data_IF_758103589860
#
_entry.id   IF_758103589860
#
_cell.length_a   1.000
_cell.length_b   1.000
_cell.length_c   1.000
_cell.angle_alpha   90.00
_cell.angle_beta   90.00
_cell.angle_gamma   90.00
#
_symmetry.space_group_name_H-M   'P 1'
#
loop_
_entity.id
_entity.type
_entity.pdbx_description
1 polymer ?
#
# COMPACT_ATOMS: atom_id res chain seq x y z
N UNK A 1 -10.56 -45.18 23.38
CA UNK A 1 -9.97 -44.56 22.95
C UNK A 1 -9.32 -43.97 21.54
N UNK A 2 -10.06 -42.49 21.07
CA UNK A 2 -9.79 -41.85 19.48
C UNK A 2 -10.27 -40.38 19.91
N UNK A 3 -10.56 -39.94 21.09
CA UNK A 3 -10.87 -38.07 20.97
C UNK A 3 -9.49 -37.54 20.93
N UNK A 4 -8.83 -38.00 20.94
CA UNK A 4 -7.64 -36.46 21.27
C UNK A 4 -6.77 -36.32 20.16
N UNK A 5 -7.06 -37.09 18.75
CA UNK A 5 -6.45 -36.84 17.85
C UNK A 5 -6.68 -35.34 16.59
N UNK A 6 -8.32 -35.20 17.23
CA UNK A 6 -8.80 -34.41 16.35
C UNK A 6 -8.51 -32.62 17.16
N UNK A 7 -8.56 -33.03 18.10
CA UNK A 7 -8.03 -31.18 18.83
C UNK A 7 -6.92 -31.35 18.54
N UNK A 8 -5.68 -31.67 18.61
CA UNK A 8 -4.05 -31.16 18.51
C UNK A 8 -4.06 -31.08 16.53
N UNK A 9 -5.22 -31.44 15.71
CA UNK A 9 -5.10 -31.19 14.49
C UNK A 9 -5.46 -29.43 14.33
N UNK A 10 -5.88 -28.75 15.31
CA UNK A 10 -6.88 -27.62 15.23
C UNK A 10 -6.07 -26.64 15.69
N UNK A 11 -5.08 -27.01 16.53
CA UNK A 11 -4.47 -26.10 17.40
C UNK A 11 -3.08 -25.42 16.12
N UNK A 12 -2.89 -26.41 15.42
CA UNK A 12 -1.90 -25.49 14.31
C UNK A 12 -2.08 -24.88 13.20
N UNK A 13 -3.47 -24.84 13.18
CA UNK A 13 -4.17 -23.77 11.98
C UNK A 13 -4.17 -22.00 12.56
N UNK A 14 -3.60 -21.28 11.93
CA UNK A 14 -3.33 -19.50 12.09
C UNK A 14 -2.64 -18.91 12.98
N UNK A 15 -1.64 -19.24 13.66
CA UNK A 15 -0.65 -18.42 13.67
C UNK A 15 -0.43 -17.60 13.14
N UNK A 16 -1.10 -16.15 12.45
CA UNK A 16 -0.32 -15.27 11.84
C UNK A 16 -0.75 -14.06 13.13
N UNK A 17 0.03 -13.16 13.23
CA UNK A 17 0.16 -12.53 14.21
C UNK A 17 -1.20 -11.35 14.18
N UNK A 18 -1.51 -10.77 13.13
CA UNK A 18 -2.70 -10.04 13.32
C UNK A 18 -3.97 -10.67 13.62
N UNK A 19 -4.12 -11.88 13.15
CA UNK A 19 -5.44 -12.44 13.96
C UNK A 19 -5.12 -13.13 15.01
N UNK A 20 -4.46 -12.97 15.69
CA UNK A 20 -4.15 -13.06 16.78
C UNK A 20 -4.19 -12.05 17.85
N UNK A 21 -3.79 -10.90 17.15
CA UNK A 21 -4.15 -9.45 17.73
C UNK A 21 -5.96 -9.14 17.71
N UNK A 22 -6.44 -9.35 16.51
CA UNK A 22 -7.72 -9.38 16.53
C UNK A 22 -8.88 -10.15 17.19
N UNK A 23 -8.24 -11.62 17.51
CA UNK A 23 -9.23 -12.76 18.81
C UNK A 23 -8.87 -12.11 19.98
N UNK A 24 -7.82 -11.49 20.20
CA UNK A 24 -7.74 -10.62 21.98
C UNK A 24 -8.28 -9.60 21.81
N UNK A 25 -8.97 -8.89 20.76
CA UNK A 25 -9.68 -7.80 21.36
C UNK A 25 -10.67 -8.35 21.15
N UNK A 26 -11.16 -9.51 20.30
CA UNK A 26 -12.97 -9.77 20.47
C UNK A 26 -12.77 -10.08 21.61
N UNK A 27 -12.13 -10.95 22.32
CA UNK A 27 -11.83 -11.86 23.60
C UNK A 27 -12.36 -10.26 24.17
N UNK A 28 -11.51 -9.49 24.74
CA UNK A 28 -12.21 -8.15 25.41
C UNK A 28 -13.27 -7.38 25.27
N UNK A 29 -13.23 -7.61 24.34
CA UNK A 29 -14.88 -6.36 24.15
C UNK A 29 -16.21 -7.73 24.42
N UNK A 30 -15.81 -8.87 24.33
CA UNK A 30 -16.95 -9.62 24.82
C UNK A 30 -16.58 -9.64 25.94
N UNK A 31 -16.16 -9.92 26.67
CA UNK A 31 -15.58 -9.57 28.64
C UNK A 31 -16.24 -8.09 28.94
N UNK A 32 -16.04 -7.26 28.15
CA UNK A 32 -16.57 -6.09 28.78
C UNK A 32 -18.03 -6.31 28.30
N UNK A 33 -18.97 -6.65 27.38
CA UNK A 33 -20.15 -6.86 27.05
C UNK A 33 -21.17 -8.01 27.84
N UNK A 34 -19.88 -8.90 28.24
CA UNK A 34 -20.91 -9.65 29.58
C UNK A 34 -20.59 -9.18 30.83
N UNK A 35 -19.75 -8.43 31.41
CA UNK A 35 -19.99 -7.49 32.85
C UNK A 35 -20.84 -6.70 32.75
N UNK A 36 -21.35 -5.67 31.66
CA UNK A 36 -22.22 -4.90 31.50
C UNK A 36 -23.17 -5.45 31.58
N UNK A 37 -23.68 -6.80 30.73
CA UNK A 37 -25.00 -7.41 30.70
C UNK A 37 -25.56 -7.91 32.52
N UNK A 38 -24.24 -8.58 33.03
CA UNK A 38 -24.25 -8.70 35.13
C UNK A 38 -24.94 -7.65 35.12
N UNK A 39 -24.31 -6.66 35.14
CA UNK A 39 -24.85 -4.85 35.66
C UNK A 39 -26.47 -4.82 35.27
N UNK A 40 -26.51 -4.93 34.04
CA UNK A 40 -28.71 -4.80 33.45
C UNK A 40 -29.10 -5.75 34.38
N UNK A 41 -28.48 -7.48 34.93
CA UNK A 41 -28.90 -7.78 35.62
C UNK A 41 -29.18 -7.45 36.76
N UNK A 42 -28.40 -7.00 37.35
CA UNK A 42 -28.46 -6.98 38.59
C UNK A 42 -28.94 -5.58 39.06
N UNK A 43 -29.05 -4.97 38.29
CA UNK A 43 -29.92 -3.33 38.45
C UNK A 43 -31.56 -3.85 38.09
N UNK A 44 -31.75 -5.05 37.30
CA UNK A 44 -33.28 -5.12 37.60
C UNK A 44 -33.36 -6.37 38.65
N UNK A 45 -32.98 -7.04 39.25
CA UNK A 45 -33.26 -7.82 41.06
C UNK A 45 -32.76 -6.43 42.00
N UNK A 46 -32.05 -5.95 41.81
CA UNK A 46 -32.33 -4.10 42.72
C UNK A 46 -33.51 -3.82 42.66
N UNK A 47 -34.01 -3.59 41.58
CA UNK A 47 -35.33 -2.68 41.24
C UNK A 47 -36.59 -3.26 42.21
N UNK A 48 -36.67 -2.65 43.25
CA UNK A 48 -37.67 -2.55 43.99
C UNK A 48 -38.92 -2.18 43.21
N UNK A 49 -40.29 -2.48 43.41
CA UNK A 49 -41.32 -2.26 42.68
C UNK A 49 -41.58 -0.55 42.98
N UNK A 50 -40.52 0.05 42.18
CA UNK A 50 -41.10 1.82 42.48
C UNK A 50 -41.55 2.48 40.75
N UNK A 51 -42.64 2.02 40.40
CA UNK A 51 -43.80 3.46 40.29
C UNK A 51 -42.47 3.63 38.91
N UNK A 52 -42.95 3.54 37.57
CA UNK A 52 -42.35 4.34 36.46
C UNK A 52 -42.08 3.10 35.50
N UNK A 53 -43.13 3.87 34.32
CA UNK A 53 -43.47 2.82 32.97
C UNK A 53 -42.51 3.30 32.21
N UNK A 54 -41.96 4.09 32.32
CA UNK A 54 -40.57 4.94 31.47
C UNK A 54 -39.17 4.16 31.49
N UNK A 55 -38.67 3.63 32.67
CA UNK A 55 -37.47 2.78 32.94
C UNK A 55 -37.62 1.62 31.95
N UNK A 56 -38.89 0.65 32.38
CA UNK A 56 -38.49 -0.34 31.56
C UNK A 56 -38.04 -0.48 29.93
N UNK A 57 -38.28 0.66 28.99
CA UNK A 57 -38.22 0.71 27.80
C UNK A 57 -36.57 1.12 27.29
N UNK A 58 -35.96 1.81 28.59
CA UNK A 58 -34.10 2.24 28.21
C UNK A 58 -33.75 0.83 28.72
N UNK A 59 -33.97 0.07 29.17
CA UNK A 59 -33.36 -1.27 29.92
C UNK A 59 -33.41 -2.35 28.66
N UNK A 60 -34.59 -2.63 28.18
CA UNK A 60 -34.80 -2.97 27.16
C UNK A 60 -34.00 -3.27 25.85
N UNK A 61 -34.14 -1.63 25.27
CA UNK A 61 -33.54 -1.22 24.41
C UNK A 61 -31.65 -1.48 24.50
N UNK A 62 -31.25 -1.25 26.34
CA UNK A 62 -29.90 -1.48 26.43
C UNK A 62 -29.61 -3.07 26.10
N UNK A 63 -30.28 -4.12 26.35
CA UNK A 63 -30.36 -5.17 26.52
C UNK A 63 -30.10 -5.94 24.76
N UNK A 64 -30.89 -5.19 24.07
CA UNK A 64 -30.91 -5.63 23.13
C UNK A 64 -29.64 -5.41 22.17
N UNK A 65 -29.32 -3.69 22.38
CA UNK A 65 -27.69 -3.53 21.53
C UNK A 65 -26.40 -4.38 22.34
N UNK A 66 -26.37 -5.04 23.54
CA UNK A 66 -25.79 -5.58 24.16
C UNK A 66 -26.10 -7.33 23.20
N UNK A 67 -26.92 -7.48 22.92
CA UNK A 67 -26.83 -8.71 21.98
C UNK A 67 -26.47 -8.84 20.84
N UNK A 68 -27.13 -7.40 20.13
CA UNK A 68 -26.55 -7.42 18.65
C UNK A 68 -25.05 -7.19 18.44
N UNK A 69 -24.04 -6.81 19.77
CA UNK A 69 -22.57 -6.46 19.71
C UNK A 69 -22.16 -7.48 19.58
N UNK A 70 -22.96 -8.63 20.58
CA UNK A 70 -22.40 -9.88 20.73
C UNK A 70 -22.21 -10.86 19.45
N UNK A 71 -23.65 -10.82 18.85
CA UNK A 71 -23.88 -11.11 17.61
C UNK A 71 -22.70 -10.60 16.33
N UNK A 72 -22.15 -9.34 16.44
CA UNK A 72 -21.23 -8.95 15.59
C UNK A 72 -20.09 -9.34 16.10
N UNK A 73 -19.57 -9.67 17.07
CA UNK A 73 -18.22 -10.53 17.60
C UNK A 73 -18.36 -12.08 17.42
N UNK A 74 -19.19 -12.67 17.82
CA UNK A 74 -19.00 -13.80 17.05
C UNK A 74 -19.47 -14.17 15.66
N UNK A 75 -19.65 -13.25 14.54
CA UNK A 75 -19.49 -13.17 13.13
C UNK A 75 -17.91 -12.99 13.10
N UNK A 76 -17.43 -11.75 13.43
CA UNK A 76 -15.92 -11.32 13.68
C UNK A 76 -14.62 -12.67 13.60
N UNK A 77 -15.04 -13.45 15.05
CA UNK A 77 -14.53 -14.59 15.34
C UNK A 77 -14.27 -15.69 13.87
N UNK A 78 -16.19 -16.21 13.45
CA UNK A 78 -15.88 -16.95 12.34
C UNK A 78 -15.24 -16.72 11.17
N UNK A 79 -14.87 -15.04 10.74
CA UNK A 79 -14.33 -15.02 9.91
C UNK A 79 -13.06 -14.87 10.02
N UNK A 80 -12.25 -14.53 10.99
CA UNK A 80 -11.38 -14.94 11.36
C UNK A 80 -10.58 -16.29 11.15
N UNK A 81 -11.72 -17.24 12.29
CA UNK A 81 -11.29 -18.40 12.39
C UNK A 81 -11.46 -19.24 10.96
N UNK A 82 -12.19 -19.35 10.73
CA UNK A 82 -12.34 -19.53 8.70
C UNK A 82 -11.44 -18.88 7.65
N UNK A 83 -10.64 -18.11 7.72
CA UNK A 83 -9.54 -17.33 6.93
C UNK A 83 -8.81 -18.53 6.37
N UNK A 84 -9.09 -18.79 4.99
CA UNK A 84 -8.14 -19.32 4.31
C UNK A 84 -6.89 -19.00 3.93
N UNK A 85 -5.40 -19.07 3.93
CA UNK A 85 -4.65 -18.16 3.16
C UNK A 85 -4.97 -17.31 1.92
N UNK A 86 -5.58 -17.99 0.86
CA UNK A 86 -6.22 -17.09 -0.28
C UNK A 86 -7.20 -15.85 0.12
N UNK A 87 -7.94 -16.21 0.76
CA UNK A 87 -9.23 -15.33 1.53
C UNK A 87 -9.20 -14.68 2.43
N UNK A 88 -7.88 -14.63 2.70
CA UNK A 88 -7.74 -13.80 4.36
C UNK A 88 -8.32 -12.51 4.30
N UNK A 89 -8.07 -11.44 3.64
CA UNK A 89 -7.99 -10.21 3.25
C UNK A 89 -9.58 -9.69 3.13
N UNK A 90 -10.80 -10.52 2.79
CA UNK A 90 -12.10 -10.15 3.00
C UNK A 90 -12.58 -10.20 4.07
N UNK A 91 -12.01 -11.55 4.45
CA UNK A 91 -12.40 -12.03 5.32
C UNK A 91 -12.21 -11.20 6.98
N UNK A 92 -10.79 -10.98 6.86
CA UNK A 92 -10.22 -9.75 7.85
C UNK A 92 -11.17 -7.91 7.85
N UNK A 93 -11.11 -7.73 6.73
CA UNK A 93 -12.91 -6.62 7.09
C UNK A 93 -13.68 -7.07 7.36
N UNK A 94 -14.37 -7.72 7.02
CA UNK A 94 -15.50 -8.45 7.37
C UNK A 94 -15.78 -8.25 9.18
N UNK A 95 -14.43 -8.74 9.65
CA UNK A 95 -13.64 -9.29 10.71
C UNK A 95 -13.99 -7.85 11.69
N UNK A 96 -12.99 -6.98 11.10
CA UNK A 96 -12.60 -5.83 11.79
C UNK A 96 -13.70 -5.16 11.86
N UNK A 97 -15.05 -4.99 10.64
CA UNK A 97 -15.96 -3.76 10.35
C UNK A 97 -17.08 -4.30 11.66
N UNK A 98 -17.07 -6.23 11.79
CA UNK A 98 -18.25 -5.96 12.76
C UNK A 98 -17.64 -5.71 14.10
N UNK A 99 -16.34 -5.85 14.25
CA UNK A 99 -15.43 -5.70 15.62
C UNK A 99 -15.55 -4.07 15.91
N UNK A 100 -15.54 -3.44 14.79
CA UNK A 100 -15.79 -1.81 14.93
C UNK A 100 -17.37 -1.50 15.65
N UNK A 101 -18.15 -2.19 14.71
CA UNK A 101 -19.85 -2.10 14.63
C UNK A 101 -20.06 -2.48 16.51
N UNK A 102 -19.52 -3.69 16.57
CA UNK A 102 -20.13 -4.13 17.79
C UNK A 102 -19.30 -3.30 19.14
N UNK A 103 -17.92 -2.72 19.20
CA UNK A 103 -17.42 -1.67 19.74
C UNK A 103 -18.24 -0.36 19.76
N UNK A 104 -18.89 0.24 18.90
CA UNK A 104 -19.55 1.57 18.36
C UNK A 104 -21.11 0.81 19.03
N UNK A 105 -21.77 0.07 19.49
CA UNK A 105 -23.02 -0.59 19.82
C UNK A 105 -22.35 -0.98 21.82
N UNK A 106 -21.49 -1.25 21.45
CA UNK A 106 -21.50 -1.61 22.88
C UNK A 106 -21.16 -0.06 23.85
N UNK A 107 -20.23 0.76 22.99
CA UNK A 107 -20.15 2.50 23.65
C UNK A 107 -21.59 2.95 23.89
N UNK A 108 -22.81 2.97 23.44
CA UNK A 108 -23.85 2.44 23.22
C UNK A 108 -24.62 2.74 24.35
N UNK A 109 -24.46 0.90 25.03
CA UNK A 109 -24.95 0.26 25.73
C UNK A 109 -24.45 0.57 27.14
N UNK A 110 -23.17 0.76 27.14
CA UNK A 110 -22.46 0.58 28.46
C UNK A 110 -22.91 1.59 29.37
N UNK A 111 -22.72 1.84 30.96
CA UNK A 111 -22.94 2.39 31.91
C UNK A 111 -22.05 3.95 31.80
N UNK A 112 -22.79 4.89 32.25
CA UNK A 112 -21.94 6.28 32.17
C UNK A 112 -20.71 5.89 32.64
N UNK A 113 -20.45 5.39 33.68
CA UNK A 113 -18.45 5.54 34.48
C UNK A 113 -17.81 4.61 34.20
N UNK A 114 -18.70 3.52 32.99
CA UNK A 114 -17.52 2.71 32.57
C UNK A 114 -17.06 3.38 31.14
N UNK A 115 -17.83 4.31 30.45
CA UNK A 115 -17.70 5.11 29.17
C UNK A 115 -16.82 5.88 29.64
N UNK A 116 -16.45 6.73 30.58
CA UNK A 116 -15.31 8.15 31.33
C UNK A 116 -14.29 7.33 31.42
N UNK A 117 -14.11 6.26 31.90
CA UNK A 117 -13.42 5.41 31.44
C UNK A 117 -11.90 5.05 30.66
N UNK A 118 -13.33 4.77 29.51
CA UNK A 118 -12.86 4.67 28.12
C UNK A 118 -12.49 6.08 27.19
N UNK A 119 -12.75 7.27 28.18
CA UNK A 119 -13.18 8.52 27.13
C UNK A 119 -11.33 8.85 26.99
N UNK A 120 -10.45 8.63 27.14
CA UNK A 120 -9.29 9.07 26.91
C UNK A 120 -8.06 7.97 25.43
N UNK A 121 -8.66 7.11 25.67
CA UNK A 121 -8.72 6.08 24.52
C UNK A 121 -9.53 6.82 23.29
N UNK A 122 -10.65 6.56 23.38
CA UNK A 122 -11.31 7.16 22.79
C UNK A 122 -11.03 8.36 21.85
N UNK A 123 -10.79 9.32 22.51
CA UNK A 123 -9.96 10.43 22.27
C UNK A 123 -8.75 10.63 21.41
N UNK A 124 -7.98 9.62 21.85
CA UNK A 124 -6.68 9.24 21.44
C UNK A 124 -7.00 8.62 19.35
N UNK A 125 -7.93 7.54 19.78
CA UNK A 125 -8.25 7.05 18.37
C UNK A 125 -8.59 8.30 17.32
N UNK A 126 -9.95 8.83 18.04
CA UNK A 126 -10.40 10.40 17.39
C UNK A 126 -9.42 10.82 16.59
N UNK A 127 -8.34 11.38 17.30
CA UNK A 127 -7.43 12.68 17.16
C UNK A 127 -6.06 12.12 15.79
N UNK A 128 -6.37 10.39 16.23
CA UNK A 128 -5.51 9.87 15.20
C UNK A 128 -5.99 9.55 13.84
N UNK A 129 -7.47 9.28 13.61
CA UNK A 129 -7.96 9.28 12.25
C UNK A 129 -8.98 10.35 11.83
N UNK A 130 -9.21 10.94 12.94
CA UNK A 130 -9.89 12.18 12.09
C UNK A 130 -9.10 13.93 11.99
N UNK A 131 -8.85 13.91 10.90
CA UNK A 131 -7.90 15.33 10.98
C UNK A 131 -9.01 16.85 11.75
N UNK A 132 -8.02 17.54 12.08
CA UNK A 132 -8.36 18.62 13.11
C UNK A 132 -9.35 19.58 12.75
N UNK A 133 -9.76 19.55 11.34
CA UNK A 133 -11.12 20.02 10.75
C UNK A 133 -12.16 19.53 10.45
N UNK A 134 -12.36 18.23 11.03
CA UNK A 134 -13.85 17.76 10.80
C UNK A 134 -14.35 18.35 12.51
N UNK A 135 -16.03 18.67 12.25
CA UNK A 135 -16.96 18.93 13.22
C UNK A 135 -16.66 17.87 14.62
N UNK A 136 -17.09 16.56 14.02
CA UNK A 136 -16.84 15.98 15.31
C UNK A 136 -15.73 15.47 16.22
N UNK A 137 -14.92 15.54 15.43
CA UNK A 137 -13.27 15.75 16.61
C UNK A 137 -13.50 17.35 17.14
N UNK A 138 -13.93 18.22 17.05
CA UNK A 138 -13.83 19.51 17.64
C UNK A 138 -15.37 19.86 18.09
N UNK A 139 -16.23 18.91 18.30
CA UNK A 139 -17.32 18.75 19.22
C UNK A 139 -16.77 17.89 20.27
N UNK A 140 -16.03 17.03 20.50
CA UNK A 140 -15.37 16.03 21.01
C UNK A 140 -14.47 16.81 21.75
N UNK A 141 -13.07 17.59 21.27
CA UNK A 141 -12.80 18.66 22.36
C UNK A 141 -13.12 19.32 22.76
N UNK A 142 -14.16 19.83 22.42
CA UNK A 142 -14.99 21.17 23.33
C UNK A 142 -15.67 20.51 24.49
N UNK A 143 -16.30 19.18 24.62
CA UNK A 143 -16.66 18.46 25.38
C UNK A 143 -15.71 17.85 26.01
N UNK A 144 -14.51 17.70 25.47
CA UNK A 144 -13.30 17.44 26.98
C UNK A 144 -12.69 18.82 27.32
N UNK A 145 -12.52 19.48 27.05
CA UNK A 145 -12.25 20.95 27.92
C UNK A 145 -13.11 21.10 28.78
N UNK A 146 -14.66 21.63 28.28
CA UNK A 146 -15.42 21.63 29.30
C UNK A 146 -15.35 20.82 30.65
N UNK A 147 -15.02 19.37 30.32
CA UNK A 147 -15.11 18.44 31.12
C UNK A 147 -13.61 18.67 32.51
N UNK A 148 -12.88 18.82 31.86
CA UNK A 148 -11.74 19.65 32.81
C UNK A 148 -11.72 20.96 33.64
N UNK A 149 -12.43 21.58 32.85
CA UNK A 149 -13.01 22.74 33.28
C UNK A 149 -14.01 22.57 34.92
N UNK A 150 -14.69 21.93 34.65
CA UNK A 150 -15.35 21.48 35.89
C UNK A 150 -14.58 20.54 36.83
N UNK A 151 -13.33 19.89 36.39
CA UNK A 151 -12.64 19.16 37.11
C UNK A 151 -11.73 20.06 38.26
N UNK A 152 -11.05 20.74 37.27
CA UNK A 152 -10.10 22.51 37.48
C UNK A 152 -11.59 23.08 39.08
N UNK A 153 -12.39 23.60 38.66
CA UNK A 153 -12.99 24.25 39.70
C UNK A 153 -13.70 23.44 40.97
N UNK A 154 -13.97 21.99 40.68
CA UNK A 154 -13.99 21.07 41.99
C UNK A 154 -12.98 20.80 42.15
N UNK A 155 -11.54 21.07 42.12
CA UNK A 155 -10.44 20.79 42.81
C UNK A 155 -10.56 22.08 43.46
N UNK A 156 -10.74 23.32 42.91
CA UNK A 156 -9.88 24.33 43.48
C UNK A 156 -11.53 24.73 44.55
N UNK A 157 -12.67 24.33 44.56
CA UNK A 157 -13.36 24.59 45.64
C UNK A 157 -13.15 23.03 46.81
N UNK A 158 -12.33 22.17 46.28
CA UNK A 158 -11.88 21.14 47.44
C UNK A 158 -10.97 22.14 48.49
N UNK A 159 -9.90 22.90 47.85
CA UNK A 159 -9.09 23.29 48.95
C UNK A 159 -9.68 23.96 50.07
N UNK A 160 -10.66 24.56 49.73
CA UNK A 160 -11.40 25.61 50.68
C UNK A 160 -13.02 24.96 51.37
N UNK A 161 -12.77 24.19 52.92
CA UNK A 161 -13.90 23.85 53.64
C UNK A 161 -14.05 21.93 54.09
N UNK A 162 -13.62 21.99 55.23
CA UNK A 162 -14.46 20.45 55.92
C UNK A 162 -15.37 20.12 55.55
N UNK A 163 -16.70 20.82 54.94
CA UNK A 163 -18.14 20.30 54.79
C UNK A 163 -18.01 19.40 53.26
N UNK A 164 -17.13 18.43 53.49
CA UNK A 164 -16.99 17.94 52.13
C UNK A 164 -17.82 15.97 52.18
N UNK A 165 -17.59 15.97 53.70
CA UNK A 165 -18.37 14.39 53.53
C UNK A 165 -19.67 14.23 53.22
N UNK A 166 -20.74 15.26 52.91
CA UNK A 166 -21.81 14.86 52.79
C UNK A 166 -22.39 15.06 51.34
N UNK A 167 -21.72 15.53 51.12
CA UNK A 167 -21.96 16.12 48.98
C UNK A 167 -21.26 14.89 48.30
N UNK A 168 -20.24 14.44 48.36
CA UNK A 168 -19.53 13.11 47.69
C UNK A 168 -20.16 12.12 46.87
N UNK A 169 -21.67 11.86 47.77
CA UNK A 169 -22.68 10.97 47.21
C UNK A 169 -23.91 11.36 46.33
N UNK A 170 -23.51 12.93 45.85
CA UNK A 170 -24.40 13.89 44.60
C UNK A 170 -24.10 14.13 43.55
N UNK A 171 -22.60 13.85 43.35
CA UNK A 171 -22.01 14.00 42.24
C UNK A 171 -22.90 13.83 41.24
N UNK A 172 -23.49 14.54 40.11
CA UNK A 172 -23.96 14.15 39.08
C UNK A 172 -23.18 13.92 37.93
N UNK A 173 -23.34 12.96 37.03
CA UNK A 173 -22.61 12.00 36.18
C UNK A 173 -22.34 13.59 35.18
N UNK A 174 -20.90 13.26 35.32
CA UNK A 174 -19.82 14.79 34.57
C UNK A 174 -20.75 14.30 32.98
N UNK A 175 -21.02 13.66 32.55
CA UNK A 175 -21.16 13.71 30.88
C UNK A 175 -22.67 12.96 30.89
N UNK A 176 -23.46 14.05 29.47
CA UNK A 176 -24.84 13.76 29.39
C UNK A 176 -24.88 12.92 28.86
N UNK A 177 -26.52 12.15 28.18
CA UNK A 177 -26.45 11.15 26.94
C UNK A 177 -25.84 11.82 25.68
N UNK A 178 -26.49 13.08 25.25
CA UNK A 178 -26.16 13.74 24.18
C UNK A 178 -24.50 13.98 23.89
N UNK A 179 -24.13 14.13 24.97
CA UNK A 179 -22.00 14.25 24.75
C UNK A 179 -21.80 12.65 24.57
N UNK A 180 -22.48 11.88 24.67
CA UNK A 180 -22.17 10.08 24.72
C UNK A 180 -22.25 10.01 22.87
N UNK A 181 -23.53 10.85 22.66
CA UNK A 181 -23.56 10.11 21.32
C UNK A 181 -22.55 10.63 20.38
N UNK A 182 -22.26 12.04 20.48
CA UNK A 182 -21.60 12.94 19.96
C UNK A 182 -19.99 12.26 19.70
N UNK A 183 -19.76 11.59 20.65
CA UNK A 183 -18.28 10.84 21.28
C UNK A 183 -18.48 9.50 20.71
N UNK A 184 -19.24 8.75 20.57
CA UNK A 184 -19.97 7.16 19.92
C UNK A 184 -20.10 7.64 17.86
N UNK A 185 -20.77 8.81 17.83
CA UNK A 185 -20.30 8.63 16.12
C UNK A 185 -19.24 9.74 15.57
N UNK A 186 -18.36 10.26 16.55
CA UNK A 186 -16.84 10.41 16.31
C UNK A 186 -16.32 9.18 16.34
N UNK A 187 -16.42 8.01 17.03
CA UNK A 187 -15.54 7.08 16.90
C UNK A 187 -16.15 6.38 15.34
N UNK A 188 -17.20 5.85 15.61
CA UNK A 188 -18.03 5.33 14.53
C UNK A 188 -17.13 5.91 12.66
N UNK A 189 -17.35 7.51 12.96
CA UNK A 189 -16.64 8.20 12.02
C UNK A 189 -14.99 7.49 11.89
N UNK A 190 -14.34 7.59 13.16
CA UNK A 190 -13.04 7.05 13.11
C UNK A 190 -12.69 5.74 12.54
N UNK A 191 -13.68 4.80 13.06
CA UNK A 191 -13.38 3.81 12.44
C UNK A 191 -13.78 3.78 10.47
N UNK A 192 -14.94 4.34 10.31
CA UNK A 192 -14.39 4.58 9.09
C UNK A 192 -13.27 4.96 7.87
N UNK A 193 -12.71 5.88 8.49
CA UNK A 193 -11.82 6.53 7.89
C UNK A 193 -10.60 5.44 7.96
N UNK A 194 -10.94 4.73 9.47
CA UNK A 194 -9.85 3.95 9.01
C UNK A 194 -10.10 2.66 8.26
N UNK A 195 -11.00 2.43 7.96
CA UNK A 195 -11.45 1.51 6.90
C UNK A 195 -11.25 1.71 5.46
N UNK A 196 -11.56 3.05 5.11
CA UNK A 196 -11.03 3.59 3.52
C UNK A 196 -9.28 3.61 3.40
N UNK A 197 -8.57 3.81 4.74
CA UNK A 197 -7.12 3.82 4.38
C UNK A 197 -6.89 2.59 4.09
N UNK A 198 -7.48 1.84 4.30
CA UNK A 198 -7.14 0.16 4.62
C UNK A 198 -8.10 -0.27 2.77
N UNK A 199 -8.85 0.33 2.18
CA UNK A 199 -9.05 -0.37 1.07
C UNK A 199 -8.48 0.11 -0.07
N UNK A 200 -7.70 1.49 0.10
CA UNK A 200 -6.38 2.27 -0.84
C UNK A 200 -5.41 1.65 -1.46
N UNK A 201 -5.00 0.52 -0.23
CA UNK A 201 -3.40 -0.09 -0.61
C UNK A 201 -4.06 -1.60 -0.98
N UNK A 202 -4.96 -1.95 -1.36
CA UNK A 202 -5.32 -3.23 -1.41
C UNK A 202 -6.11 -3.26 -3.00
N UNK A 203 -6.29 -2.37 -3.62
CA UNK A 203 -7.19 -1.43 -5.22
C UNK A 203 -5.43 -1.93 -6.01
N UNK A 204 -4.31 -0.87 -4.69
CA UNK A 204 -2.74 -1.32 -5.60
C UNK A 204 -2.29 -2.42 -5.26
N UNK A 205 -2.48 -3.37 -4.08
CA UNK A 205 -2.10 -4.82 -4.65
C UNK A 205 -2.30 -5.56 -5.44
N UNK A 206 -3.81 -5.55 -5.59
CA UNK A 206 -5.04 -6.33 -6.80
C UNK A 206 -4.39 -5.89 -8.26
N UNK A 207 -3.77 -4.81 -8.12
CA UNK A 207 -3.12 -4.07 -9.52
C UNK A 207 -2.42 -4.61 -10.05
N UNK A 208 -1.01 -4.13 -8.95
CA UNK A 208 0.01 -4.96 -8.69
C UNK A 208 0.10 -6.35 -9.71
N UNK A 209 -0.88 -7.21 -8.90
CA UNK A 209 -0.37 -8.67 -9.29
C UNK A 209 -1.07 -9.02 -10.48
N UNK A 210 -2.17 -8.69 -11.10
CA UNK A 210 -2.76 -8.09 -11.95
C UNK A 210 -1.46 -8.27 -13.64
N UNK A 211 -0.98 -6.82 -13.10
CA UNK A 211 -0.03 -6.60 -13.64
C UNK A 211 1.11 -7.54 -13.63
N UNK A 212 1.61 -8.02 -12.79
CA UNK A 212 2.57 -9.12 -12.44
C UNK A 212 2.39 -10.61 -13.55
N UNK A 213 0.57 -10.55 -13.30
CA UNK A 213 0.68 -12.02 -14.18
C UNK A 213 0.64 -11.60 -15.65
N UNK A 214 -0.09 -10.39 -15.88
CA UNK A 214 0.21 -10.04 -17.46
C UNK A 214 1.65 -9.87 -18.41
N UNK A 215 2.84 -9.46 -17.01
CA UNK A 215 3.80 -9.50 -17.37
C UNK A 215 4.56 -10.84 -17.64
N UNK A 216 3.70 -11.91 -16.94
CA UNK A 216 4.76 -13.22 -16.90
C UNK A 216 4.03 -14.04 -17.80
N UNK A 217 2.86 -13.77 -18.03
CA UNK A 217 1.84 -14.10 -19.17
C UNK A 217 2.23 -13.41 -20.82
N UNK A 218 3.44 -12.62 -20.48
CA UNK A 218 4.26 -11.56 -21.63
C UNK A 218 4.98 -12.38 -21.89
N UNK A 219 5.86 -12.97 -20.86
CA UNK A 219 7.49 -13.89 -20.69
C UNK A 219 7.54 -15.06 -21.55
N UNK A 220 6.05 -15.94 -20.70
CA UNK A 220 5.87 -17.20 -21.40
C UNK A 220 5.37 -17.14 -22.90
N UNK A 221 4.88 -15.91 -23.20
CA UNK A 221 4.34 -16.18 -24.75
C UNK A 221 5.73 -15.88 -26.04
N UNK A 222 6.57 -14.93 -25.08
CA UNK A 222 7.83 -14.93 -25.72
C UNK A 222 8.79 -16.17 -25.77
N UNK A 223 8.76 -16.74 -24.60
CA UNK A 223 9.24 -18.28 -24.87
C UNK A 223 9.19 -19.20 -25.54
N UNK A 224 7.65 -19.53 -25.93
CA UNK A 224 6.87 -20.14 -26.63
C UNK A 224 6.78 -19.61 -27.88
N UNK A 225 7.06 -18.27 -28.61
CA UNK A 225 7.17 -18.39 -29.64
C UNK A 225 8.86 -18.22 -30.25
N UNK A 226 9.57 -17.79 -29.32
CA UNK A 226 10.84 -18.63 -29.58
C UNK A 226 11.42 -19.94 -29.94
N UNK A 227 10.69 -20.54 -28.85
CA UNK A 227 10.41 -22.24 -28.78
C UNK A 227 10.18 -22.78 -30.18
N UNK A 228 9.00 -22.49 -30.23
CA UNK A 228 8.51 -22.80 -31.47
C UNK A 228 9.27 -22.51 -32.99
N UNK A 229 9.74 -21.20 -33.17
CA UNK A 229 10.49 -20.46 -34.25
C UNK A 229 11.46 -20.39 -34.07
N UNK A 230 12.77 -20.85 -33.96
CA UNK A 230 14.08 -20.67 -33.24
C UNK A 230 14.78 -19.79 -33.80
N UNK A 231 13.96 -20.01 -35.30
CA UNK A 231 14.73 -18.95 -36.53
C UNK A 231 14.60 -17.43 -36.88
N UNK A 232 13.31 -17.33 -36.12
CA UNK A 232 13.24 -16.17 -35.80
C UNK A 232 13.66 -14.38 -35.48
N UNK A 233 14.32 -14.84 -34.58
CA UNK A 233 15.51 -14.46 -33.86
C UNK A 233 17.00 -14.94 -33.33
N UNK A 234 17.89 -15.10 -33.32
CA UNK A 234 18.83 -15.63 -32.88
C UNK A 234 19.54 -15.09 -31.63
N UNK A 235 19.81 -14.97 -30.61
CA UNK A 235 20.57 -14.52 -29.86
C UNK A 235 21.82 -14.27 -29.91
N UNK A 236 22.43 -14.49 -31.45
CA UNK A 236 23.86 -15.19 -31.47
C UNK A 236 24.26 -13.32 -31.51
N UNK A 237 25.69 -13.29 -31.07
CA UNK A 237 26.85 -12.44 -31.20
C UNK A 237 27.90 -12.94 -31.94
N UNK A 238 28.49 -11.86 -33.01
CA UNK A 238 29.43 -11.83 -33.93
C UNK A 238 30.83 -11.20 -33.14
N UNK A 239 31.86 -11.80 -32.40
CA UNK A 239 32.85 -10.93 -32.03
C UNK A 239 33.25 -10.18 -33.14
N UNK A 240 34.00 -8.88 -32.64
CA UNK A 240 34.98 -8.08 -34.13
C UNK A 240 35.65 -7.81 -33.57
N UNK A 241 36.74 -8.32 -34.43
CA UNK A 241 38.49 -7.95 -34.25
C UNK A 241 38.89 -6.51 -33.36
N UNK A 242 39.93 -6.58 -32.62
CA UNK A 242 40.03 -4.90 -32.08
C UNK A 242 40.26 -3.87 -33.17
N UNK A 243 40.31 -4.11 -34.65
CA UNK A 243 40.39 -2.88 -35.28
C UNK A 243 39.08 -2.35 -36.27
N UNK A 244 37.64 -2.83 -35.50
CA UNK A 244 36.57 -1.53 -35.69
C UNK A 244 36.40 -1.71 -36.90
N UNK A 245 36.62 -2.85 -37.75
CA UNK A 245 36.21 -3.19 -39.14
C UNK A 245 35.89 -4.91 -39.83
N UNK A 246 35.14 -5.17 -40.01
CA UNK A 246 34.87 -6.41 -40.88
C UNK A 246 36.15 -6.85 -41.25
N UNK A 247 36.42 -7.86 -40.64
CA UNK A 247 37.77 -8.99 -40.52
C UNK A 247 38.19 -9.21 -41.48
N UNK A 248 39.36 -8.56 -42.24
CA UNK A 248 39.62 -8.81 -43.55
C UNK A 248 40.05 -10.24 -43.60
N UNK A 249 39.81 -11.06 -44.09
CA UNK A 249 40.39 -12.56 -44.54
C UNK A 249 42.00 -12.70 -44.01
N UNK A 250 42.66 -12.31 -43.51
CA UNK A 250 44.35 -12.34 -43.55
C UNK A 250 44.58 -13.64 -42.26
N UNK A 251 44.58 -14.65 -43.19
CA UNK A 251 44.67 -16.30 -42.63
C UNK A 251 44.26 -16.24 -41.12
N UNK A 252 43.80 -17.07 -41.06
CA UNK A 252 42.97 -18.57 -40.14
C UNK A 252 42.42 -18.29 -39.08
N UNK A 253 42.15 -16.94 -38.89
CA UNK A 253 41.17 -16.40 -37.75
C UNK A 253 39.90 -17.49 -37.99
N UNK A 254 39.27 -18.70 -37.81
CA UNK A 254 37.90 -18.95 -37.73
C UNK A 254 36.98 -18.04 -36.94
N UNK A 255 36.11 -17.26 -37.71
CA UNK A 255 35.26 -15.99 -36.71
C UNK A 255 34.58 -17.31 -36.35
N UNK A 256 33.96 -16.53 -34.89
CA UNK A 256 33.10 -17.66 -33.57
C UNK A 256 31.88 -17.10 -33.75
N UNK A 257 30.59 -17.78 -33.86
CA UNK A 257 29.42 -17.13 -33.84
C UNK A 257 29.10 -18.11 -32.26
N UNK A 258 28.78 -16.50 -31.26
CA UNK A 258 28.50 -17.15 -29.88
C UNK A 258 27.28 -17.02 -29.22
N UNK A 259 26.68 -17.80 -28.83
CA UNK A 259 24.70 -17.72 -28.28
C UNK A 259 24.81 -18.36 -26.74
N UNK A 260 23.81 -17.93 -26.31
CA UNK A 260 23.36 -18.20 -24.94
C UNK A 260 24.02 -19.44 -24.39
N UNK A 261 23.91 -20.32 -25.08
CA UNK A 261 24.28 -21.78 -24.73
C UNK A 261 25.49 -22.79 -25.20
N UNK A 262 25.61 -22.45 -26.61
CA UNK A 262 26.43 -22.45 -27.14
C UNK A 262 27.35 -21.80 -28.12
N UNK A 263 28.72 -22.11 -28.34
CA UNK A 263 29.21 -21.37 -29.57
C UNK A 263 30.14 -22.78 -30.60
N UNK A 264 29.76 -21.77 -31.53
CA UNK A 264 30.36 -22.53 -33.07
C UNK A 264 31.15 -21.78 -33.74
N UNK A 265 32.44 -23.10 -34.28
CA UNK A 265 32.89 -21.64 -35.52
C UNK A 265 32.09 -21.22 -37.23
N UNK A 266 31.90 -20.30 -37.46
CA UNK A 266 31.63 -19.95 -38.63
C UNK A 266 32.68 -20.77 -39.90
N UNK A 267 32.15 -21.28 -40.81
CA UNK A 267 32.60 -21.45 -41.92
C UNK A 267 33.02 -20.42 -42.73
N UNK A 268 34.27 -20.73 -43.19
CA UNK A 268 34.91 -19.70 -44.28
C UNK A 268 33.93 -20.28 -45.51
N UNK A 269 33.45 -18.96 -46.09
CA UNK A 269 32.97 -18.85 -47.43
C UNK A 269 34.00 -19.10 -48.09
N UNK A 270 34.09 -19.81 -49.34
CA UNK A 270 34.89 -20.19 -50.49
C UNK A 270 35.28 -18.48 -50.75
N UNK A 271 36.63 -18.24 -50.87
CA UNK A 271 36.70 -17.15 -51.76
C UNK A 271 36.56 -16.33 -52.73
N UNK A 272 35.69 -15.49 -52.74
CA UNK A 272 35.47 -14.19 -53.54
C UNK A 272 33.62 -14.19 -53.82
N UNK A 273 32.95 -14.63 -52.93
CA UNK A 273 31.89 -14.52 -52.66
C UNK A 273 31.41 -13.52 -51.72
N UNK A 274 30.41 -12.55 -51.79
CA UNK A 274 30.39 -11.18 -50.91
C UNK A 274 28.43 -11.73 -50.08
N UNK A 275 28.89 -13.08 -49.99
CA UNK A 275 27.54 -13.45 -49.78
C UNK A 275 27.12 -13.95 -48.31
N UNK A 276 26.24 -14.54 -47.38
CA UNK A 276 26.17 -14.53 -45.93
C UNK A 276 26.95 -15.58 -45.77
N UNK A 277 27.66 -15.49 -45.04
CA UNK A 277 28.74 -16.42 -43.88
C UNK A 277 27.68 -17.71 -43.52
N UNK A 278 27.45 -18.87 -44.47
CA UNK A 278 27.06 -20.14 -44.19
C UNK A 278 27.00 -20.68 -43.04
N UNK A 279 26.57 -20.45 -41.95
CA UNK A 279 26.68 -21.65 -40.87
C UNK A 279 26.49 -22.57 -41.18
N UNK A 280 27.51 -23.58 -41.63
CA UNK A 280 27.26 -25.34 -41.65
C UNK A 280 26.13 -25.82 -40.66
N UNK A 281 25.06 -26.33 -40.41
CA UNK A 281 24.46 -26.94 -39.80
C UNK A 281 25.42 -28.72 -39.13
N UNK A 282 25.23 -28.69 -37.71
CA UNK A 282 24.34 -28.39 -36.58
C UNK A 282 24.03 -26.27 -36.74
N UNK A 283 23.17 -25.52 -36.69
CA UNK A 283 23.13 -24.20 -36.44
C UNK A 283 23.56 -24.34 -34.66
N UNK A 284 24.32 -23.20 -34.12
CA UNK A 284 24.78 -23.26 -32.61
C UNK A 284 23.60 -22.59 -32.40
N UNK A 285 22.31 -21.87 -32.61
CA UNK A 285 21.79 -21.29 -31.90
C UNK A 285 20.61 -22.66 -31.07
N UNK A 286 19.72 -23.11 -29.80
CA UNK A 286 19.45 -23.94 -29.17
C UNK A 286 18.11 -22.78 -29.45
N UNK A 287 16.83 -24.22 -29.39
CA UNK A 287 15.33 -22.98 -28.97
C UNK A 287 15.33 -23.01 -27.78
N UNK A 288 15.93 -23.29 -26.96
CA UNK A 288 15.94 -22.69 -25.09
C UNK A 288 16.94 -22.02 -25.20
N UNK A 289 17.56 -21.44 -25.51
CA UNK A 289 18.15 -19.90 -25.46
C UNK A 289 17.20 -18.80 -24.82
N UNK A 290 16.32 -18.75 -24.92
CA UNK A 290 15.39 -17.89 -24.52
C UNK A 290 14.62 -18.44 -23.18
N UNK A 291 15.00 -19.07 -23.23
CA UNK A 291 14.38 -19.73 -21.53
C UNK A 291 15.44 -19.78 -20.39
N UNK A 292 16.50 -20.23 -21.23
CA UNK A 292 17.81 -20.02 -19.86
C UNK A 292 17.96 -18.08 -19.92
N UNK A 293 17.97 -17.34 -20.83
CA UNK A 293 17.83 -15.87 -20.32
C UNK A 293 17.09 -15.28 -19.36
N UNK A 294 15.63 -15.44 -19.86
CA UNK A 294 14.64 -15.12 -19.01
C UNK A 294 14.68 -16.18 -17.70
N UNK A 295 14.85 -17.71 -17.52
CA UNK A 295 14.89 -17.80 -16.50
C UNK A 295 16.21 -17.45 -15.31
N UNK A 296 17.39 -17.11 -15.94
CA UNK A 296 18.24 -15.99 -15.46
C UNK A 296 18.12 -15.00 -14.92
N UNK A 297 17.71 -14.10 -15.85
CA UNK A 297 17.10 -12.55 -15.57
C UNK A 297 16.20 -12.45 -14.52
N UNK A 298 14.84 -13.39 -14.47
CA UNK A 298 13.92 -13.95 -13.54
C UNK A 298 15.13 -14.08 -11.86
N UNK A 299 15.86 -14.94 -11.95
CA UNK A 299 16.45 -15.68 -10.97
C UNK A 299 17.15 -14.12 -10.01
N UNK A 300 17.98 -13.28 -11.11
CA UNK A 300 18.37 -12.01 -10.80
C UNK A 300 17.29 -11.21 -10.08
N UNK A 301 16.19 -11.38 -10.78
CA UNK A 301 15.16 -10.04 -10.30
C UNK A 301 14.83 -10.57 -8.96
N UNK A 302 14.48 -11.86 -8.77
CA UNK A 302 14.12 -12.78 -7.18
C UNK A 302 15.20 -12.16 -5.98
N UNK A 303 16.47 -12.58 -6.28
CA UNK A 303 17.33 -12.34 -5.60
C UNK A 303 17.19 -10.69 -5.24
N UNK A 304 17.37 -10.09 -5.85
CA UNK A 304 17.59 -8.57 -5.94
C UNK A 304 16.39 -7.90 -5.08
N UNK A 305 15.04 -9.02 -5.16
CA UNK A 305 13.71 -8.38 -4.42
C UNK A 305 13.49 -9.09 -3.21
N UNK A 306 14.04 -10.27 -2.88
CA UNK A 306 14.06 -10.81 -1.49
C UNK A 306 15.04 -9.96 -0.56
N UNK A 307 16.14 -9.66 -1.27
CA UNK A 307 17.23 -8.92 -1.18
C UNK A 307 16.45 -7.40 0.02
N UNK A 308 15.05 -6.82 -0.87
CA UNK A 308 15.06 -5.52 -0.06
C UNK A 308 13.36 -5.89 0.78
N UNK A 309 13.49 -7.03 0.47
CA UNK A 309 12.18 -7.71 0.95
C UNK A 309 12.64 -8.10 2.69
N UNK A 310 13.64 -8.80 2.97
CA UNK A 310 14.44 -8.74 4.14
C UNK A 310 14.43 -7.96 4.86
N UNK A 311 14.97 -6.40 3.92
CA UNK A 311 15.40 -5.10 4.59
C UNK A 311 13.82 -4.49 5.30
N UNK A 312 12.67 -4.88 4.99
CA UNK A 312 11.47 -4.56 5.27
C UNK A 312 10.52 -5.66 6.39
N UNK A 313 11.37 -6.37 6.44
CA UNK A 313 10.52 -7.39 7.37
C UNK A 313 10.46 -7.08 8.68
N UNK A 314 10.63 -5.43 9.17
CA UNK A 314 10.93 -5.27 10.22
C UNK A 314 9.02 -3.77 10.69
N UNK A 315 8.28 -3.96 9.49
CA UNK A 315 7.37 -2.93 9.20
C UNK A 315 5.90 -3.79 9.92
N UNK A 316 5.36 -3.85 10.86
CA UNK A 316 3.92 -4.48 11.34
C UNK A 316 2.92 -3.98 10.48
N UNK A 317 2.64 -3.75 9.45
CA UNK A 317 2.23 -3.72 8.60
C UNK A 317 0.73 -4.53 8.18
N UNK A 318 -0.45 -4.56 7.88
CA UNK A 318 -0.91 -5.90 7.79
C UNK A 318 -0.96 -5.71 6.68
N UNK A 319 -0.79 -5.27 5.70
CA UNK A 319 -0.74 -5.33 3.79
C UNK A 319 0.57 -5.52 3.79
N UNK A 320 0.93 -6.37 2.79
CA UNK A 320 2.78 -6.78 2.22
C UNK A 320 2.52 -6.24 0.76
N UNK A 321 2.36 -5.13 0.95
CA UNK A 321 3.14 -4.27 -0.36
C UNK A 321 4.14 -4.67 -0.83
N UNK A 322 5.33 -4.58 0.09
CA UNK A 322 6.49 -4.75 -0.88
C UNK A 322 6.61 -6.07 -1.33
N UNK A 323 5.91 -7.39 -0.57
CA UNK A 323 5.76 -8.71 -0.93
C UNK A 323 4.79 -8.72 -2.91
N UNK A 324 4.05 -8.06 -2.97
CA UNK A 324 3.62 -7.50 -4.21
C UNK A 324 4.46 -7.59 -5.24
N UNK A 325 5.05 -5.99 -4.81
CA UNK A 325 6.03 -5.39 -5.63
C UNK A 325 6.91 -6.29 -5.75
N UNK A 326 7.71 -7.23 -5.29
CA UNK A 326 8.54 -8.02 -5.45
C UNK A 326 8.46 -9.18 -6.26
N UNK A 327 7.16 -9.57 -6.03
CA UNK A 327 6.67 -10.82 -7.16
C UNK A 327 6.28 -9.80 -8.68
N UNK A 328 6.40 -8.73 -8.73
CA UNK A 328 5.91 -7.80 -10.33
C UNK A 328 7.55 -8.05 -10.29
N UNK A 329 8.46 -8.36 -9.71
CA UNK A 329 9.93 -8.20 -10.64
C UNK A 329 10.45 -9.37 -10.88
N UNK A 330 9.91 -10.30 -10.95
CA UNK A 330 10.69 -11.67 -11.32
C UNK A 330 9.98 -11.71 -12.65
N UNK A 331 8.62 -11.12 -13.29
CA UNK A 331 8.54 -11.19 -14.44
C UNK A 331 9.27 -10.38 -15.48
N UNK A 332 8.90 -9.41 -14.65
CA UNK A 332 9.96 -8.17 -15.74
C UNK A 332 11.54 -8.23 -15.46
N UNK A 333 11.71 -9.12 -14.95
CA UNK A 333 13.16 -9.08 -14.67
C UNK A 333 13.68 -10.31 -15.69
N UNK A 334 12.86 -11.06 -16.04
CA UNK A 334 12.99 -12.07 -16.98
C UNK A 334 12.82 -11.33 -18.69
N UNK A 335 11.99 -9.87 -18.85
CA UNK A 335 11.51 -9.83 -19.96
C UNK A 335 12.63 -8.51 -20.16
N UNK A 336 13.30 -7.72 -19.02
CA UNK A 336 14.69 -7.13 -19.02
C UNK A 336 15.77 -7.73 -19.57
N UNK A 337 15.80 -8.91 -19.20
CA UNK A 337 17.16 -9.29 -19.71
C UNK A 337 16.93 -9.85 -21.10
N UNK A 338 15.90 -10.33 -21.60
CA UNK A 338 15.79 -10.43 -22.86
C UNK A 338 15.96 -9.18 -23.86
N UNK A 339 14.77 -8.31 -23.48
CA UNK A 339 15.17 -6.69 -24.41
C UNK A 339 16.41 -6.21 -24.22
N UNK A 340 17.24 -6.14 -22.76
CA UNK A 340 18.79 -5.74 -22.93
C UNK A 340 19.32 -6.24 -23.92
N UNK A 341 19.44 -7.45 -24.31
CA UNK A 341 20.51 -8.40 -25.29
C UNK A 341 19.79 -8.06 -26.44
N UNK A 342 18.64 -7.89 -27.02
CA UNK A 342 17.98 -7.25 -28.01
C UNK A 342 18.45 -5.83 -28.17
N UNK A 343 18.55 -5.13 -27.39
CA UNK A 343 19.34 -3.95 -27.59
C UNK A 343 20.92 -3.89 -28.18
N UNK A 344 21.48 -4.89 -27.01
CA UNK A 344 22.75 -5.03 -27.67
C UNK A 344 23.10 -5.45 -28.64
N UNK A 345 21.98 -6.23 -29.03
CA UNK A 345 22.28 -7.10 -30.54
C UNK A 345 21.88 -5.71 -31.67
N UNK A 346 21.40 -5.05 -31.35
CA UNK A 346 21.03 -3.57 -32.37
C UNK A 346 21.94 -2.66 -32.13
N UNK A 347 23.01 -3.07 -31.63
CA UNK A 347 24.29 -1.85 -31.40
C UNK A 347 23.66 -0.45 -30.74
N UNK A 348 22.78 -0.09 -30.21
CA UNK A 348 22.21 0.68 -29.80
C UNK A 348 23.31 1.45 -28.83
N UNK A 349 24.17 0.64 -27.96
CA UNK A 349 24.73 1.21 -27.07
C UNK A 349 26.92 0.08 -27.96
N UNK A 350 27.33 1.36 -28.74
CA UNK A 350 28.09 1.20 -28.83
C UNK A 350 29.13 0.50 -28.14
N UNK A 351 30.03 -0.06 -28.43
CA UNK A 351 31.14 -0.89 -27.72
C UNK A 351 30.39 -1.89 -26.57
N UNK A 352 29.43 -2.03 -26.23
CA UNK A 352 28.38 -2.92 -25.59
C UNK A 352 28.87 -4.49 -26.04
N UNK A 353 28.78 -4.80 -27.54
CA UNK A 353 28.63 -6.02 -28.38
C UNK A 353 29.54 -6.60 -28.92
N UNK A 354 31.09 -6.93 -28.24
CA UNK A 354 32.01 -7.24 -28.09
C UNK A 354 31.76 -8.63 -26.85
N UNK A 355 31.04 -9.55 -26.96
CA UNK A 355 30.80 -10.64 -26.21
C UNK A 355 31.26 -11.54 -26.31
N UNK A 356 32.07 -11.90 -26.43
CA UNK A 356 32.73 -13.31 -26.96
C UNK A 356 33.03 -14.86 -26.12
N UNK A 357 32.34 -15.16 -25.13
CA UNK A 357 31.74 -16.05 -24.59
C UNK A 357 30.39 -15.90 -24.15
N UNK A 358 30.03 -17.42 -24.21
CA UNK A 358 28.17 -17.55 -23.51
C UNK A 358 28.13 -17.35 -21.95
N UNK A 359 29.68 -17.18 -21.66
CA UNK A 359 29.59 -16.47 -19.90
C UNK A 359 29.38 -15.22 -19.74
N UNK A 360 29.60 -14.09 -20.63
CA UNK A 360 29.63 -13.00 -20.90
C UNK A 360 28.05 -12.75 -21.30
N UNK A 361 27.61 -13.41 -22.36
CA UNK A 361 26.19 -12.81 -22.56
C UNK A 361 24.84 -13.53 -20.96
N UNK A 362 25.53 -14.77 -20.27
CA UNK A 362 24.78 -15.26 -19.19
C UNK A 362 24.74 -13.53 -18.61
N UNK A 363 25.92 -13.43 -17.60
CA UNK A 363 26.71 -12.28 -17.49
C UNK A 363 25.72 -11.03 -17.57
N UNK A 364 25.55 -10.40 -18.68
CA UNK A 364 24.47 -9.66 -18.94
C UNK A 364 23.32 -9.67 -18.88
N UNK A 365 23.07 -10.77 -18.63
CA UNK A 365 21.25 -11.24 -18.75
C UNK A 365 21.09 -10.78 -17.18
N UNK A 366 22.33 -11.32 -16.44
CA UNK A 366 22.00 -10.64 -14.81
C UNK A 366 22.36 -9.72 -14.51
N UNK A 367 22.58 -8.71 -15.07
CA UNK A 367 23.14 -7.26 -15.03
C UNK A 367 21.48 -6.75 -15.48
N UNK A 368 20.84 -7.15 -16.72
CA UNK A 368 19.64 -6.52 -17.18
C UNK A 368 18.31 -6.98 -16.03
N UNK A 369 18.57 -8.18 -15.52
CA UNK A 369 17.62 -8.73 -14.92
C UNK A 369 17.31 -8.10 -13.56
N UNK A 370 18.47 -8.11 -12.84
CA UNK A 370 18.55 -7.08 -11.42
C UNK A 370 18.90 -5.37 -12.00
N UNK A 371 19.16 -4.95 -13.11
CA UNK A 371 19.08 -3.58 -13.29
C UNK A 371 17.65 -2.90 -13.93
N UNK A 372 16.29 -3.78 -13.55
CA UNK A 372 15.43 -3.43 -13.98
C UNK A 372 14.81 -1.80 -14.09
N UNK A 373 14.95 -1.08 -12.88
CA UNK A 373 15.21 0.41 -12.12
C UNK A 373 15.93 1.23 -13.19
N UNK A 374 16.88 1.07 -13.40
CA UNK A 374 17.51 1.17 -14.69
C UNK A 374 16.77 1.88 -15.87
N UNK A 375 16.57 0.67 -16.73
CA UNK A 375 16.39 0.40 -17.65
C UNK A 375 14.64 1.55 -17.75
N UNK A 376 13.84 1.08 -16.79
CA UNK A 376 12.69 2.09 -16.86
C UNK A 376 12.84 3.78 -16.56
N UNK A 377 14.41 4.28 -15.52
CA UNK A 377 14.04 5.36 -15.80
C UNK A 377 14.75 5.81 -16.92
N UNK A 378 15.85 5.31 -17.68
CA UNK A 378 16.32 5.74 -19.11
C UNK A 378 15.13 5.85 -20.40
N UNK A 379 14.22 4.91 -20.26
CA UNK A 379 12.97 5.01 -20.95
C UNK A 379 11.67 6.04 -20.39
N UNK A 380 11.92 6.10 -19.16
CA UNK A 380 10.99 7.39 -19.01
C UNK A 380 11.50 8.39 -18.87
N UNK A 381 12.73 8.73 -18.80
CA UNK A 381 13.45 10.02 -19.96
C UNK A 381 13.29 10.61 -20.76
N UNK A 382 13.65 9.55 -21.92
CA UNK A 382 13.29 9.50 -23.35
C UNK A 382 12.19 10.39 -23.61
N UNK A 383 10.75 9.33 -22.98
CA UNK A 383 9.62 9.76 -23.24
C UNK A 383 9.09 10.85 -23.04
N UNK A 384 9.92 11.41 -22.05
CA UNK A 384 9.65 13.05 -21.62
C UNK A 384 10.42 13.92 -22.53
N UNK A 385 11.38 13.28 -22.76
CA UNK A 385 11.73 14.48 -23.65
C UNK A 385 11.16 14.22 -25.34
N UNK A 386 10.78 13.49 -25.61
CA UNK A 386 10.13 13.77 -26.99
C UNK A 386 8.87 13.99 -27.09
N UNK A 387 7.74 14.23 -25.90
CA UNK A 387 6.98 14.56 -25.15
C UNK A 387 7.02 16.62 -25.08
N UNK A 388 8.13 16.67 -24.70
CA UNK A 388 8.50 18.15 -25.07
C UNK A 388 9.09 18.47 -26.15
N UNK A 389 9.54 18.03 -27.47
CA UNK A 389 9.97 18.17 -28.41
C UNK A 389 8.75 18.46 -29.30
N UNK A 390 7.54 17.57 -29.40
CA UNK A 390 6.62 17.25 -29.70
C UNK A 390 5.59 18.76 -29.56
N UNK A 391 5.56 19.71 -30.81
CA UNK A 391 4.68 20.70 -31.09
C UNK A 391 3.48 20.71 -30.18
N UNK A 392 3.15 21.04 -29.05
CA UNK A 392 1.74 21.30 -28.12
C UNK A 392 1.10 21.88 -29.48
N UNK A 393 0.24 21.05 -29.99
CA UNK A 393 -1.03 21.16 -30.92
C UNK A 393 -2.28 21.58 -29.98
N UNK A 394 -1.92 22.72 -29.10
CA UNK A 394 -3.06 22.85 -28.63
C UNK A 394 -2.87 24.53 -27.72
N UNK A 395 -2.63 25.32 -28.59
CA UNK A 395 -2.77 26.64 -27.87
C UNK A 395 -3.64 27.53 -28.31
N UNK A 396 -5.20 27.46 -27.93
CA UNK A 396 -6.39 28.36 -28.26
C UNK A 396 -5.63 29.41 -28.29
N UNK A 397 -5.82 30.18 -29.25
CA UNK A 397 -5.87 31.82 -29.59
C UNK A 397 -6.23 32.86 -28.53
N UNK A 398 -5.43 33.55 -27.53
CA UNK A 398 -6.03 34.57 -27.03
C UNK A 398 -6.61 35.91 -28.08
N UNK A 399 -7.51 35.73 -28.14
CA UNK A 399 -8.22 37.16 -28.53
C UNK A 399 -7.99 38.44 -27.92
N UNK A 400 -7.25 39.61 -28.48
CA UNK A 400 -7.32 40.96 -27.84
C UNK A 400 -8.27 41.40 -27.58
N UNK A 401 -8.77 41.82 -25.70
CA UNK A 401 -9.63 42.53 -25.42
C UNK A 401 -9.25 43.58 -25.27
N UNK A 402 -9.73 44.43 -26.61
CA UNK A 402 -10.58 45.44 -26.94
C UNK A 402 -11.46 46.59 -25.88
N UNK A 403 -11.31 46.86 -25.07
CA UNK A 403 -12.36 48.11 -24.29
C UNK A 403 -11.84 49.07 -23.83
N UNK A 404 -11.53 50.01 -24.11
CA UNK A 404 -11.11 51.34 -23.30
C UNK A 404 -12.61 51.80 -23.28
N UNK A 405 -12.82 52.54 -22.34
CA UNK A 405 -12.40 54.30 -22.11
C UNK A 405 -12.78 54.48 -20.46
N UNK A 406 -12.23 55.49 -19.98
CA UNK A 406 -12.10 56.93 -20.64
C UNK A 406 -10.89 58.07 -19.39
N UNK A 407 -9.93 58.51 -20.25
CA UNK A 407 -9.43 59.44 -18.76
C UNK A 407 -9.46 61.29 -18.92
N UNK A 408 -10.75 60.95 -17.85
CA UNK A 408 -10.86 62.43 -17.44
C UNK A 408 -9.40 63.04 -16.88
N UNK A 409 -9.35 63.97 -17.59
CA UNK A 409 -8.95 65.28 -17.12
C UNK A 409 -8.58 65.84 -15.57
N UNK A 410 -7.46 66.30 -14.88
CA UNK A 410 -7.02 67.54 -14.85
C UNK A 410 -8.35 68.08 -13.35
N UNK A 411 -7.78 68.18 -12.19
CA UNK A 411 -8.12 69.37 -11.18
C UNK A 411 -6.75 69.44 -10.34
N UNK A 412 -6.55 70.87 -10.59
CA UNK A 412 -5.59 71.22 -9.97
C UNK A 412 -5.97 71.83 -8.49
N UNK A 413 -4.89 71.47 -6.85
CA UNK A 413 -5.16 72.50 -6.25
C UNK A 413 -4.04 72.09 -5.35
N UNK A 414 -2.78 72.69 -4.80
CA UNK A 414 -2.28 72.73 -3.71
C UNK A 414 -2.79 73.41 -2.63
N UNK A 415 -2.90 73.53 -1.31
CA UNK A 415 -1.92 74.69 -0.87
C UNK A 415 -0.84 73.93 0.10
N UNK A 416 0.32 74.53 0.72
CA UNK A 416 1.12 74.93 2.12
C UNK A 416 1.71 73.59 2.71
N UNK A 417 2.69 74.04 3.51
CA UNK A 417 3.71 75.33 3.37
C UNK A 417 5.08 74.41 4.82
N UNK A 418 5.36 75.19 4.73
CA UNK A 418 6.41 75.20 5.84
C UNK A 418 7.73 73.83 5.50
N UNK A 419 8.92 73.67 5.47
CA UNK A 419 9.70 74.58 5.82
C UNK A 419 10.85 74.47 6.69
N UNK A 420 12.22 73.93 6.28
CA UNK A 420 13.66 74.36 7.02
C UNK A 420 14.48 73.53 6.46
N UNK A 421 15.31 74.22 5.93
CA UNK A 421 16.60 74.71 5.28
C UNK A 421 18.31 73.33 6.44
N UNK A 422 19.03 73.44 6.16
CA UNK A 422 20.12 72.30 6.01
C UNK A 422 21.20 72.64 6.90
N UNK A 423 22.66 71.92 6.66
CA UNK A 423 23.87 72.09 6.95
C UNK A 423 24.74 71.47 8.28
N UNK A 424 24.67 70.18 8.22
CA UNK A 424 26.26 69.85 8.23
C UNK A 424 26.64 68.59 7.88
#
# INVERSE_FOLDING_TARGET
MNRTSDEERGHRRTRWPWGQRLLARIATLRALVESEKQLVAEERKRGRPARGRDLQPAQGAREELLNEAVAHLARAEELVTCAKWFSRSGNMDGALANTNEAHALLLRAVSLPTFQGMLPDLVTLIQKYLPSTDYLRGEVERIMARQEAIRIKQGESLATTRRRRRNEQRAEPVLVEPQRQAVVDAVAKAYNVQAYEVVEVRSFERLVYRWAAGLAAAACLVAAITFVFPNMNPLCFYPVNELGGPAAPTQATTAQVVCPTREGPLGLAPRGLSWPLQVPPPYPWAPWDYVVIQLVGAIAAAVTGAATLHRLNKSDTAYNIPSALAVLKVPAGALTAVLGLLLMRADFVPGLSALDSPAQIIGWAIVFGAGQQLFTRIVDQQGTALIETAPSADQPERRPSSARPLRSTQNDRSPGDSGDAPSR
#
